data_IF_512299731474
#
_entry.id   IF_512299731474
#
_cell.length_a   1.000
_cell.length_b   1.000
_cell.length_c   1.000
_cell.angle_alpha   90.00
_cell.angle_beta   90.00
_cell.angle_gamma   90.00
#
_symmetry.space_group_name_H-M   'P 1'
#
loop_
_entity.id
_entity.type
_entity.pdbx_description
1 polymer ?
#
# COMPACT_ATOMS: atom_id res chain seq x y z
N UNK A 1 -0.43 21.58 24.09
CA UNK A 1 -0.87 20.08 23.35
C UNK A 1 -0.22 20.31 22.59
N UNK A 2 0.70 19.03 22.85
CA UNK A 2 1.80 18.31 21.52
C UNK A 2 0.41 17.60 20.44
N UNK A 3 0.29 18.26 19.60
CA UNK A 3 -0.91 18.30 18.41
C UNK A 3 0.04 17.38 17.44
N UNK A 4 -0.09 16.11 17.22
CA UNK A 4 0.55 15.13 16.21
C UNK A 4 0.48 15.36 14.27
N UNK A 5 0.71 16.45 14.17
CA UNK A 5 0.81 17.27 13.25
C UNK A 5 1.21 16.34 11.73
N UNK A 6 3.05 15.75 12.32
CA UNK A 6 3.94 15.49 11.92
C UNK A 6 3.78 13.88 11.84
N UNK A 7 2.38 13.86 12.41
CA UNK A 7 1.85 11.77 11.81
C UNK A 7 0.80 11.66 10.52
N UNK A 8 1.47 10.93 9.54
CA UNK A 8 0.99 10.71 8.68
C UNK A 8 1.11 9.01 8.44
N UNK A 9 -0.43 8.38 8.50
CA UNK A 9 -0.47 6.83 8.32
C UNK A 9 -1.14 6.76 6.76
N UNK A 10 -0.79 5.49 6.37
CA UNK A 10 -1.09 5.16 4.90
C UNK A 10 -2.43 4.40 5.43
N UNK A 11 -3.44 4.31 5.34
CA UNK A 11 -3.90 2.99 5.43
C UNK A 11 -4.55 2.28 4.35
N UNK A 12 -4.05 0.91 4.02
CA UNK A 12 -4.33 0.45 2.46
C UNK A 12 -5.50 -0.64 2.77
N UNK A 13 -6.56 0.31 1.68
CA UNK A 13 -7.92 -0.17 1.72
C UNK A 13 -8.10 -1.20 0.00
N UNK A 14 -7.25 -2.41 0.44
CA UNK A 14 -7.84 -3.58 -0.65
C UNK A 14 -8.37 -4.05 -0.75
N UNK A 15 -9.90 -4.05 -0.04
CA UNK A 15 -11.13 -4.42 -0.04
C UNK A 15 -11.08 -6.05 0.28
N UNK A 16 -10.34 -6.84 0.77
CA UNK A 16 -9.98 -7.97 1.02
C UNK A 16 -9.22 -8.37 2.35
N UNK A 17 -9.76 -9.26 3.19
CA UNK A 17 -9.68 -9.65 4.87
C UNK A 17 -9.10 -11.13 4.15
N UNK A 18 -8.61 -11.71 5.73
CA UNK A 18 -8.15 -13.11 5.98
C UNK A 18 -9.02 -13.88 5.35
N UNK A 19 -10.87 -13.60 5.64
CA UNK A 19 -11.91 -14.37 5.48
C UNK A 19 -12.50 -14.28 3.98
N UNK A 20 -12.21 -13.22 3.56
CA UNK A 20 -12.35 -12.55 1.69
C UNK A 20 -12.81 -11.39 2.21
N UNK A 21 -13.97 -10.80 1.27
CA UNK A 21 -14.38 -9.48 1.02
C UNK A 21 -14.35 -8.93 2.35
N UNK A 22 -13.68 -7.55 2.61
CA UNK A 22 -14.21 -6.42 3.99
C UNK A 22 -15.78 -6.46 3.63
N UNK A 23 -16.58 -6.32 3.06
CA UNK A 23 -17.72 -6.20 2.89
C UNK A 23 -18.50 -7.48 3.79
N UNK A 24 -17.94 -8.57 4.14
CA UNK A 24 -18.55 -9.60 4.58
C UNK A 24 -18.37 -9.67 6.34
N UNK A 25 -17.18 -8.54 6.81
CA UNK A 25 -16.62 -8.87 8.66
C UNK A 25 -16.29 -7.19 8.91
N UNK A 26 -16.28 -6.43 7.86
CA UNK A 26 -16.14 -4.73 8.41
C UNK A 26 -17.20 -3.72 7.92
N UNK A 27 -18.10 -3.34 8.81
CA UNK A 27 -19.35 -2.39 8.91
C UNK A 27 -18.62 -0.75 9.45
N UNK A 28 -17.20 -0.67 9.51
CA UNK A 28 -16.81 0.04 10.64
C UNK A 28 -16.37 1.69 9.33
N UNK A 29 -17.22 2.39 9.45
CA UNK A 29 -16.66 3.51 8.21
C UNK A 29 -15.25 4.48 9.08
N UNK A 30 -14.37 4.04 8.31
CA UNK A 30 -13.33 4.30 8.64
C UNK A 30 -13.03 6.15 8.54
N UNK A 31 -13.34 6.40 7.51
CA UNK A 31 -13.18 7.81 7.23
C UNK A 31 -14.52 8.53 8.31
N UNK A 32 -15.44 8.14 8.81
CA UNK A 32 -15.97 8.89 9.83
C UNK A 32 -15.63 8.55 11.29
N UNK A 33 -15.13 6.97 11.22
CA UNK A 33 -14.67 7.20 12.32
C UNK A 33 -13.10 8.10 12.75
N UNK A 34 -12.20 8.23 12.07
CA UNK A 34 -11.39 8.66 12.37
C UNK A 34 -11.68 10.40 12.24
N UNK A 35 -12.69 11.07 11.37
CA UNK A 35 -13.22 12.21 11.37
C UNK A 35 -13.62 12.70 12.47
N UNK A 36 -14.07 11.51 13.75
CA UNK A 36 -14.32 12.14 14.51
C UNK A 36 -12.90 12.11 15.50
N UNK A 37 -12.07 11.57 15.56
CA UNK A 37 -11.10 11.90 16.39
C UNK A 37 -9.70 12.89 15.97
N UNK A 38 -10.75 14.08 15.54
CA UNK A 38 -10.37 14.78 14.55
C UNK A 38 -8.94 14.87 13.87
N UNK A 39 -8.44 13.65 13.19
CA UNK A 39 -7.71 13.51 12.33
C UNK A 39 -7.84 14.55 10.79
N UNK A 40 -7.23 14.35 10.21
CA UNK A 40 -7.16 14.92 8.58
C UNK A 40 -7.27 13.72 7.86
N UNK A 41 -8.50 13.12 7.31
CA UNK A 41 -9.06 11.76 6.60
C UNK A 41 -8.69 12.58 5.14
N UNK A 42 -7.77 11.52 4.17
CA UNK A 42 -7.37 12.50 3.13
C UNK A 42 -8.08 10.90 2.21
N UNK A 43 -9.00 10.53 1.42
CA UNK A 43 -9.39 9.46 0.43
C UNK A 43 -8.26 9.97 -0.85
N UNK A 44 -7.19 9.07 -1.46
CA UNK A 44 -6.35 8.84 -2.48
C UNK A 44 -7.11 7.75 -3.51
N UNK A 45 -7.91 7.61 -3.20
CA UNK A 45 -8.30 6.62 -4.79
C UNK A 45 -7.20 5.80 -4.67
N UNK A 46 -7.63 5.29 -6.06
CA UNK A 46 -6.93 3.70 -6.80
C UNK A 46 -5.47 4.29 -7.24
N UNK A 47 -4.65 5.19 -6.85
CA UNK A 47 -3.42 5.54 -7.02
C UNK A 47 -2.04 5.00 -6.99
N UNK A 48 -2.03 3.63 -6.15
CA UNK A 48 -1.47 2.98 -5.85
C UNK A 48 0.21 2.41 -6.66
N UNK A 49 -0.43 3.00 -7.93
CA UNK A 49 0.65 2.37 -8.76
C UNK A 49 1.24 3.87 -9.57
N UNK A 50 0.64 4.77 -8.98
CA UNK A 50 0.90 6.14 -9.29
C UNK A 50 1.87 6.78 -8.82
N UNK A 51 3.65 6.73 -8.86
CA UNK A 51 4.41 7.46 -8.10
C UNK A 51 4.44 8.64 -7.93
N UNK A 52 4.27 9.86 -8.75
CA UNK A 52 3.72 10.92 -9.01
C UNK A 52 2.67 11.59 -8.22
N UNK A 53 1.60 10.82 -8.13
CA UNK A 53 0.07 10.90 -7.56
C UNK A 53 0.79 10.74 -5.89
N UNK A 54 1.26 9.58 -5.73
CA UNK A 54 1.73 9.42 -4.45
C UNK A 54 2.25 10.50 -3.83
N UNK A 55 3.59 10.49 -4.39
CA UNK A 55 4.37 11.99 -3.97
C UNK A 55 3.79 13.04 -3.64
N UNK A 56 3.03 13.21 -4.84
CA UNK A 56 1.89 14.78 -4.31
C UNK A 56 1.15 14.59 -3.00
N UNK A 57 0.38 13.49 -3.32
CA UNK A 57 -0.12 13.57 -1.76
C UNK A 57 0.43 13.51 -0.30
N UNK A 58 1.94 12.84 -0.46
CA UNK A 58 2.06 12.67 0.51
C UNK A 58 3.01 13.82 1.04
N UNK A 59 3.25 14.67 -0.01
CA UNK A 59 3.90 16.39 0.35
C UNK A 59 2.64 17.13 1.05
N UNK A 60 1.34 17.20 0.42
CA UNK A 60 0.72 17.34 0.99
C UNK A 60 0.28 17.24 2.18
N UNK A 61 -0.25 15.92 2.22
CA UNK A 61 -0.06 15.68 3.63
C UNK A 61 1.18 16.00 4.76
N UNK A 62 1.95 16.13 4.42
CA UNK A 62 3.72 16.58 5.26
C UNK A 62 2.91 18.27 5.28
N UNK A 63 2.17 19.11 4.73
CA UNK A 63 1.97 20.04 4.76
C UNK A 63 0.60 20.45 5.64
N UNK A 64 0.40 19.50 6.05
CA UNK A 64 -0.78 19.82 7.30
C UNK A 64 -0.48 20.13 8.60
N UNK A 65 -1.49 21.18 9.34
CA UNK A 65 -1.07 21.52 10.43
C UNK A 65 -2.50 21.10 11.78
N UNK A 66 -1.75 20.80 12.74
CA UNK A 66 -3.10 20.73 14.05
C UNK A 66 -3.60 19.39 13.93
N UNK A 67 -3.33 18.41 13.10
CA UNK A 67 -3.65 17.33 13.43
C UNK A 67 -3.17 16.13 12.59
N UNK A 68 -2.93 14.56 13.32
CA UNK A 68 -2.58 13.63 12.48
C UNK A 68 -3.58 13.14 11.09
N UNK A 69 -2.52 12.92 10.34
CA UNK A 69 -3.32 12.72 8.78
C UNK A 69 -3.24 10.98 8.73
N UNK A 70 -4.49 10.85 7.77
CA UNK A 70 -5.37 9.47 7.75
C UNK A 70 -5.54 9.68 6.20
N UNK A 71 -3.91 8.68 5.51
CA UNK A 71 -4.53 8.87 3.85
C UNK A 71 -4.84 7.15 3.65
N UNK A 72 -6.25 7.38 3.00
CA UNK A 72 -6.47 6.03 2.31
C UNK A 72 -6.28 6.00 0.95
N UNK A 73 -5.24 4.90 1.11
CA UNK A 73 -5.20 4.13 -0.75
C UNK A 73 -5.99 2.96 -0.76
N UNK A 74 -6.12 3.38 -1.90
CA UNK A 74 -7.19 1.89 -2.79
C UNK A 74 -6.35 1.19 -3.39
N UNK A 75 -5.59 0.17 -3.10
CA UNK A 75 -4.65 -1.05 -3.80
C UNK A 75 -5.15 -1.81 -4.25
N UNK A 76 -4.74 -2.93 -5.28
CA UNK A 76 -5.05 -4.48 -5.60
C UNK A 76 -4.21 -5.24 -4.94
N UNK A 77 -5.08 -6.51 -3.79
CA UNK A 77 -4.05 -6.95 -3.14
C UNK A 77 -3.68 -8.03 -4.19
N UNK A 78 -2.63 -8.75 -4.20
CA UNK A 78 -1.61 -9.56 -5.24
C UNK A 78 -1.66 -9.10 -6.31
N UNK A 79 -1.63 -8.01 -6.93
CA UNK A 79 -1.00 -7.23 -8.14
C UNK A 79 0.07 -7.34 -7.94
N UNK A 80 1.40 -8.05 -8.76
CA UNK A 80 0.74 -7.36 -10.25
C UNK A 80 0.50 -9.15 -10.85
N UNK A 81 -0.31 -10.20 -9.87
CA UNK A 81 -0.30 -11.54 -10.13
C UNK A 81 -1.36 -11.59 -10.88
N UNK A 82 -1.08 -12.37 -12.35
CA UNK A 82 -2.35 -12.49 -12.95
C UNK A 82 -2.91 -13.97 -12.65
N UNK A 83 -2.70 -14.74 -11.41
CA UNK A 83 -3.58 -15.56 -10.70
C UNK A 83 -4.12 -14.81 -9.67
N UNK A 84 -3.93 -14.26 -8.72
CA UNK A 84 -4.06 -13.75 -7.15
C UNK A 84 -4.32 -12.13 -7.14
N UNK A 85 -4.61 -11.09 -8.24
CA UNK A 85 -4.58 -10.28 -8.15
C UNK A 85 -6.13 -9.77 -7.76
N UNK A 86 -6.54 -9.25 -6.84
CA UNK A 86 -8.18 -9.12 -6.23
C UNK A 86 -8.37 -10.43 -5.26
N UNK A 87 -7.59 -11.31 -4.89
CA UNK A 87 -7.94 -12.82 -5.09
C UNK A 87 -7.54 -13.12 -3.34
N UNK A 88 -8.33 -13.57 -2.40
CA UNK A 88 -7.68 -13.89 -0.71
C UNK A 88 -6.81 -15.01 -0.32
N UNK A 89 -6.56 -15.59 -1.65
CA UNK A 89 -5.54 -16.22 -1.45
C UNK A 89 -4.20 -15.63 -1.47
N UNK A 90 -4.24 -14.35 -2.49
CA UNK A 90 -2.75 -13.59 -1.94
C UNK A 90 -2.80 -13.26 -1.04
N UNK A 91 -3.56 -13.18 0.04
CA UNK A 91 -3.55 -12.50 1.76
C UNK A 91 -2.43 -13.45 2.66
N UNK A 92 -2.43 -14.79 2.27
CA UNK A 92 -2.20 -15.82 3.37
C UNK A 92 -1.28 -16.99 3.03
N UNK A 93 -1.27 -17.01 1.81
CA UNK A 93 -0.84 -18.39 1.22
C UNK A 93 0.25 -18.46 0.49
N UNK A 94 1.42 -18.82 0.38
CA UNK A 94 2.50 -18.97 -0.17
C UNK A 94 2.04 -19.17 -1.73
N UNK A 95 2.58 -18.18 -2.77
CA UNK A 95 2.87 -18.85 -3.97
C UNK A 95 3.23 -19.82 -4.33
N UNK A 96 2.69 -20.51 -5.05
CA UNK A 96 3.39 -22.05 -5.56
C UNK A 96 4.77 -21.61 -6.53
N UNK A 97 5.17 -22.45 -6.99
CA UNK A 97 6.50 -21.68 -8.13
C UNK A 97 5.85 -21.51 -9.49
N UNK A 98 4.52 -22.04 -10.11
CA UNK A 98 3.64 -21.53 -10.92
C UNK A 98 3.77 -20.31 -11.04
N UNK A 99 3.47 -20.10 -9.84
CA UNK A 99 2.21 -18.11 -9.83
C UNK A 99 3.61 -17.49 -9.44
N UNK A 100 4.73 -17.94 -9.04
CA UNK A 100 5.82 -17.25 -8.98
C UNK A 100 6.55 -16.64 -9.80
N UNK A 101 6.52 -18.18 -11.22
CA UNK A 101 7.00 -17.89 -12.21
C UNK A 101 6.37 -16.67 -12.84
N UNK A 102 4.86 -17.04 -13.21
CA UNK A 102 4.07 -16.07 -14.27
C UNK A 102 3.74 -14.75 -13.43
N UNK A 103 3.72 -14.53 -12.49
CA UNK A 103 4.05 -13.18 -11.72
C UNK A 103 5.56 -12.65 -12.36
N UNK A 104 6.43 -13.29 -11.72
CA UNK A 104 7.75 -12.48 -12.50
C UNK A 104 7.70 -12.27 -14.00
N UNK A 105 7.38 -13.44 -14.71
CA UNK A 105 6.96 -12.98 -16.26
C UNK A 105 6.26 -11.55 -16.21
N UNK A 106 5.13 -11.46 -15.61
CA UNK A 106 4.34 -9.52 -15.58
C UNK A 106 5.55 -8.66 -15.39
N UNK A 107 6.12 -8.93 -14.33
CA UNK A 107 7.03 -7.64 -13.98
C UNK A 107 8.20 -7.89 -15.15
N UNK A 108 8.54 -8.66 -15.73
CA UNK A 108 9.60 -9.05 -16.70
C UNK A 108 10.81 -8.93 -15.76
N UNK A 109 10.74 -9.83 -14.84
CA UNK A 109 11.80 -9.89 -13.89
C UNK A 109 12.97 -11.60 -14.41
N UNK A 110 13.94 -12.14 -14.50
CA UNK A 110 14.42 -13.01 -14.06
C UNK A 110 13.93 -14.47 -12.57
N UNK A 111 13.22 -15.34 -13.29
CA UNK A 111 13.01 -16.27 -12.70
C UNK A 111 14.37 -17.08 -11.58
N UNK A 112 14.22 -16.14 -11.19
CA UNK A 112 15.85 -16.59 -10.26
C UNK A 112 15.31 -16.44 -8.33
N UNK A 113 15.43 -17.39 -7.45
CA UNK A 113 15.39 -16.73 -5.88
C UNK A 113 15.89 -15.78 -5.19
N UNK A 114 15.22 -14.77 -4.88
CA UNK A 114 16.20 -13.39 -4.53
C UNK A 114 16.97 -12.61 -5.07
N UNK A 115 16.43 -13.02 -5.94
CA UNK A 115 17.10 -11.93 -7.52
C UNK A 115 16.70 -10.46 -7.20
N UNK A 116 17.76 -9.38 -7.65
CA UNK A 116 17.50 -8.29 -7.41
C UNK A 116 18.33 -7.38 -8.16
N UNK A 117 17.85 -6.59 -8.86
CA UNK A 117 18.70 -5.60 -9.56
C UNK A 117 19.82 -4.77 -9.17
N UNK A 118 21.18 -4.92 -9.34
CA UNK A 118 22.55 -4.50 -8.54
C UNK A 118 22.26 -2.74 -8.87
N UNK A 119 21.55 -2.47 -9.63
CA UNK A 119 21.98 -0.49 -9.40
C UNK A 119 20.83 -0.42 -8.57
N UNK A 120 19.75 -1.12 -8.81
CA UNK A 120 18.68 -0.83 -7.45
C UNK A 120 18.69 -1.09 -6.07
N UNK A 121 20.05 -1.94 -5.74
CA UNK A 121 20.85 -2.49 -4.59
C UNK A 121 21.63 -1.18 -3.91
N UNK A 122 22.22 -0.65 -5.03
CA UNK A 122 23.46 0.51 -4.82
C UNK A 122 22.95 1.44 -4.22
N UNK A 123 21.71 2.14 -5.56
CA UNK A 123 20.90 3.42 -4.98
C UNK A 123 20.39 3.16 -3.33
N UNK A 124 19.91 2.39 -3.11
CA UNK A 124 19.04 1.77 -1.88
C UNK A 124 19.92 2.11 -0.60
N UNK A 125 21.22 1.43 -0.69
CA UNK A 125 22.08 1.46 -0.24
C UNK A 125 22.76 2.65 0.34
N UNK A 126 22.63 3.28 -0.86
CA UNK A 126 23.45 5.45 -0.79
C UNK A 126 22.37 5.76 0.13
N UNK A 127 20.84 5.72 -0.33
CA UNK A 127 20.41 6.60 0.49
C UNK A 127 20.34 6.16 2.20
N UNK A 128 20.16 4.93 2.19
CA UNK A 128 20.01 4.28 3.78
C UNK A 128 21.61 4.95 4.78
N UNK A 129 22.69 5.20 3.84
CA UNK A 129 23.89 5.79 5.13
C UNK A 129 23.96 7.64 4.84
N UNK A 130 23.03 8.22 4.27
CA UNK A 130 23.08 9.61 4.55
C UNK A 130 21.55 9.69 5.15
#
# INVERSE_FOLDING_TARGET
SDLLDRLICVYDDNKITIDGSTALTCSDDVVARFTSYGWNVVQLGEIGEDLDALEIALNKAKQHRGSPTLCILQTHIGFPSPDFTDSHEAHGNPFLAEHVERTKAVLNIPNEPFWAPTKTVAASREYARG
#
